data_IF_549596936077
#
_entry.id   IF_549596936077
#
_cell.length_a   1.000
_cell.length_b   1.000
_cell.length_c   1.000
_cell.angle_alpha   90.00
_cell.angle_beta   90.00
_cell.angle_gamma   90.00
#
_symmetry.space_group_name_H-M   'P 1'
#
loop_
_entity.id
_entity.type
_entity.pdbx_description
1 polymer ?
#
# COMPACT_ATOMS: atom_id res chain seq x y z
N UNK A 1 -0.69 -13.95 -18.37
CA UNK A 1 -1.33 -13.45 -19.51
C UNK A 1 -1.73 -12.11 -18.96
N UNK A 2 -1.20 -11.21 -19.44
CA UNK A 2 -1.94 -9.72 -18.53
C UNK A 2 -3.30 -9.50 -19.16
N UNK A 3 -4.68 -9.50 -17.95
CA UNK A 3 -5.86 -9.44 -18.36
C UNK A 3 -5.81 -8.04 -19.76
N UNK A 4 -6.53 -8.81 -20.42
CA UNK A 4 -6.73 -7.48 -21.63
C UNK A 4 -8.16 -6.61 -20.95
N UNK A 5 -7.63 -5.59 -20.46
CA UNK A 5 -9.04 -4.83 -19.75
C UNK A 5 -9.58 -3.91 -21.32
N UNK A 6 -10.75 -3.49 -21.35
CA UNK A 6 -11.52 -2.98 -22.65
C UNK A 6 -11.80 -1.43 -21.65
N UNK A 7 -12.22 -0.58 -22.15
CA UNK A 7 -11.61 1.08 -22.09
C UNK A 7 -12.63 1.06 -20.85
N UNK A 8 -14.32 0.62 -20.84
CA UNK A 8 -14.99 0.26 -19.75
C UNK A 8 -14.38 0.02 -18.19
N UNK A 9 -13.41 -1.02 -18.61
CA UNK A 9 -13.16 -1.62 -17.24
C UNK A 9 -12.09 -1.23 -16.84
N UNK A 10 -11.35 -0.36 -17.58
CA UNK A 10 -10.53 0.84 -16.90
C UNK A 10 -11.47 2.11 -16.67
N UNK A 11 -12.43 2.39 -16.71
CA UNK A 11 -12.97 3.41 -16.59
C UNK A 11 -13.84 3.04 -15.17
N UNK A 12 -14.25 1.71 -14.60
CA UNK A 12 -14.42 1.21 -13.75
C UNK A 12 -13.60 1.71 -12.58
N UNK A 13 -12.42 0.80 -13.41
CA UNK A 13 -11.08 0.78 -12.20
C UNK A 13 -10.88 2.76 -11.79
N UNK A 14 -10.96 3.18 -12.30
CA UNK A 14 -10.63 4.38 -12.37
C UNK A 14 -11.39 5.44 -11.54
N UNK A 15 -12.80 4.91 -11.28
CA UNK A 15 -13.92 5.64 -10.33
C UNK A 15 -13.54 5.00 -9.23
N UNK A 16 -13.41 3.45 -9.29
CA UNK A 16 -13.41 2.93 -7.85
C UNK A 16 -11.83 3.03 -6.84
N UNK A 17 -10.82 3.64 -7.81
CA UNK A 17 -9.89 4.06 -7.01
C UNK A 17 -10.13 5.83 -6.60
N UNK A 18 -10.71 6.31 -7.26
CA UNK A 18 -11.05 7.75 -6.42
C UNK A 18 -12.03 7.36 -5.50
N UNK A 19 -12.97 6.81 -5.20
CA UNK A 19 -14.04 6.46 -4.94
C UNK A 19 -14.55 4.65 -4.61
N UNK A 20 -13.95 4.16 -3.43
CA UNK A 20 -14.47 2.99 -3.50
C UNK A 20 -15.99 2.33 -2.77
N UNK A 21 -16.52 3.68 -2.23
CA UNK A 21 -17.29 3.33 -1.56
C UNK A 21 -18.96 4.09 -2.87
N UNK A 22 -18.28 4.37 -3.97
CA UNK A 22 -19.30 4.20 -4.88
C UNK A 22 -20.36 3.88 -5.29
N UNK A 23 -22.10 3.87 -5.18
CA UNK A 23 -22.69 2.78 -5.57
C UNK A 23 -22.61 2.12 -7.14
N UNK A 24 -23.32 0.98 -7.39
CA UNK A 24 -23.27 0.51 -8.33
C UNK A 24 -23.70 1.64 -9.81
N UNK A 25 -25.21 1.86 -8.84
CA UNK A 25 -25.72 3.35 -9.93
C UNK A 25 -25.28 4.39 -10.01
N UNK A 26 -24.41 4.79 -9.58
CA UNK A 26 -23.14 6.03 -9.74
C UNK A 26 -22.15 5.55 -10.50
N UNK A 27 -21.85 4.33 -10.05
CA UNK A 27 -21.05 3.82 -11.32
C UNK A 27 -20.77 3.51 -12.73
N UNK A 28 -22.11 3.10 -12.54
CA UNK A 28 -22.35 2.30 -14.05
C UNK A 28 -22.81 4.01 -14.82
N UNK A 29 -23.68 4.91 -14.08
CA UNK A 29 -23.96 6.33 -14.73
C UNK A 29 -22.38 7.21 -15.24
N UNK A 30 -21.72 7.19 -14.34
CA UNK A 30 -20.28 7.53 -14.88
C UNK A 30 -19.50 7.06 -15.63
N UNK A 31 -19.38 5.81 -16.30
CA UNK A 31 -19.03 4.99 -17.02
C UNK A 31 -19.97 4.31 -18.09
N UNK A 32 -21.07 5.56 -18.06
CA UNK A 32 -22.05 4.71 -19.88
C UNK A 32 -22.57 3.59 -19.87
N UNK A 33 -22.73 2.85 -18.79
CA UNK A 33 -23.44 1.42 -18.74
C UNK A 33 -24.66 1.15 -18.23
N UNK A 34 -25.46 0.07 -18.17
CA UNK A 34 -26.15 -0.31 -17.38
C UNK A 34 -25.87 -0.66 -16.19
N UNK A 35 -27.19 -0.60 -14.78
CA UNK A 35 -25.81 -0.99 -13.72
C UNK A 35 -26.11 -2.39 -13.36
N UNK A 36 -27.02 -3.18 -14.07
CA UNK A 36 -26.54 -4.50 -14.29
C UNK A 36 -25.62 -5.16 -14.77
N UNK A 37 -24.22 -4.79 -15.94
CA UNK A 37 -24.00 -4.53 -16.29
C UNK A 37 -22.15 -4.16 -15.95
N UNK A 38 -22.90 -3.04 -14.96
CA UNK A 38 -21.88 -2.76 -14.31
C UNK A 38 -21.12 -3.25 -13.30
N UNK A 39 -22.28 -4.10 -12.42
CA UNK A 39 -22.45 -5.11 -11.55
C UNK A 39 -21.21 -6.37 -11.84
N UNK A 40 -21.70 -6.98 -12.89
CA UNK A 40 -21.09 -7.85 -13.69
C UNK A 40 -19.68 -7.71 -13.85
N UNK A 41 -19.47 -7.16 -14.61
CA UNK A 41 -17.73 -6.60 -14.52
C UNK A 41 -17.40 -6.57 -13.32
N UNK A 42 -17.89 -5.56 -12.30
CA UNK A 42 -16.95 -5.90 -10.88
C UNK A 42 -16.60 -6.46 -10.68
N UNK A 43 -17.58 -7.80 -10.63
CA UNK A 43 -17.42 -9.07 -10.00
C UNK A 43 -16.40 -9.93 -10.98
N UNK A 44 -16.39 -9.60 -12.36
CA UNK A 44 -15.91 -10.42 -12.88
C UNK A 44 -13.93 -9.79 -12.70
N UNK A 45 -14.31 -8.63 -12.28
CA UNK A 45 -12.24 -7.88 -11.64
C UNK A 45 -12.29 -8.52 -10.59
N UNK A 46 -13.32 -8.57 -9.75
CA UNK A 46 -13.21 -9.03 -8.71
C UNK A 46 -12.64 -10.80 -8.12
N UNK A 47 -13.34 -11.50 -9.31
CA UNK A 47 -12.98 -12.69 -9.76
C UNK A 47 -11.88 -13.17 -10.30
N UNK A 48 -11.19 -12.30 -11.35
CA UNK A 48 -10.40 -12.08 -11.65
C UNK A 48 -8.88 -12.05 -10.94
N UNK A 49 -8.94 -11.26 -9.52
CA UNK A 49 -8.07 -10.66 -8.31
C UNK A 49 -7.34 -9.25 -8.99
N UNK A 50 -8.35 -8.57 -10.11
CA UNK A 50 -7.65 -7.38 -10.63
C UNK A 50 -8.30 -6.26 -9.02
N UNK A 51 -9.65 -6.25 -8.90
CA UNK A 51 -9.44 -5.58 -8.10
C UNK A 51 -9.47 -6.96 -6.50
N UNK A 52 -8.36 -5.96 -5.85
CA UNK A 52 -7.53 -6.88 -4.50
C UNK A 52 -8.60 -6.72 -3.12
N UNK A 53 -9.57 -5.74 -3.00
CA UNK A 53 -10.12 -5.26 -2.00
C UNK A 53 -10.48 -4.09 -2.41
N UNK A 54 -11.44 -3.47 -1.23
CA UNK A 54 -11.58 -1.85 -1.03
C UNK A 54 -11.60 -1.44 0.46
N UNK A 55 -10.55 -0.03 0.47
CA UNK A 55 -9.87 0.36 1.72
C UNK A 55 -10.04 1.23 2.27
N UNK A 56 -10.19 1.83 3.17
CA UNK A 56 -10.46 3.55 4.06
C UNK A 56 -9.26 3.80 4.44
N UNK A 57 -9.22 5.08 3.84
CA UNK A 57 -7.55 6.04 4.34
C UNK A 57 -8.21 6.26 5.61
N UNK A 58 -7.66 5.93 6.84
CA UNK A 58 -7.48 6.37 7.93
C UNK A 58 -6.70 7.51 8.46
N UNK A 59 -6.93 8.58 8.84
CA UNK A 59 -6.01 9.89 9.28
C UNK A 59 -5.11 9.25 10.78
N UNK A 60 -3.94 9.16 10.11
CA UNK A 60 -2.93 8.57 11.07
C UNK A 60 -2.98 9.41 12.77
N UNK A 61 -2.72 10.84 12.22
CA UNK A 61 -2.98 11.92 13.16
C UNK A 61 -4.05 11.99 13.84
N UNK A 62 -5.73 11.50 13.63
CA UNK A 62 -6.25 11.46 14.33
C UNK A 62 -6.86 10.16 14.97
N UNK A 63 -6.01 8.80 15.14
CA UNK A 63 -5.73 7.76 15.62
C UNK A 63 -4.36 7.97 16.89
N UNK A 64 -3.59 9.00 16.58
CA UNK A 64 -3.00 9.27 17.86
C UNK A 64 -1.55 9.01 17.24
N UNK A 65 -1.25 8.65 16.04
CA UNK A 65 -0.31 8.20 15.39
C UNK A 65 0.37 9.16 14.27
N UNK A 66 0.70 10.61 14.90
CA UNK A 66 0.76 11.80 13.65
C UNK A 66 2.41 11.06 13.16
N UNK A 67 3.61 10.55 14.00
CA UNK A 67 4.64 10.31 13.14
C UNK A 67 4.59 9.02 12.44
N UNK A 68 4.87 9.31 10.98
CA UNK A 68 5.06 8.11 10.52
C UNK A 68 6.78 8.01 9.98
N UNK A 69 7.38 6.79 9.43
CA UNK A 69 8.71 6.69 9.55
C UNK A 69 8.66 5.27 8.50
N UNK A 70 9.72 5.40 7.60
CA UNK A 70 10.14 4.26 6.64
C UNK A 70 11.60 3.52 7.48
N UNK A 71 11.62 2.26 8.08
CA UNK A 71 12.57 1.73 8.48
C UNK A 71 13.31 0.74 7.15
N UNK A 72 14.10 1.26 6.73
CA UNK A 72 15.00 0.27 6.02
C UNK A 72 16.12 -0.78 6.81
N UNK A 73 15.92 -2.38 6.30
CA UNK A 73 16.01 -3.42 7.71
C UNK A 73 16.52 -4.20 6.62
N UNK A 74 18.12 -5.03 6.72
CA UNK A 74 18.96 -5.71 6.63
C UNK A 74 18.90 -6.75 7.36
N UNK A 75 19.10 -7.90 6.46
CA UNK A 75 18.90 -9.32 7.62
C UNK A 75 20.90 -10.10 7.72
N UNK A 76 20.97 -10.70 8.24
CA UNK A 76 22.25 -11.24 8.49
C UNK A 76 22.02 -12.51 7.22
N UNK A 77 23.18 -12.73 6.98
CA UNK A 77 22.96 -13.56 6.05
C UNK A 77 22.49 -15.42 6.14
N UNK A 78 22.49 -15.74 7.46
CA UNK A 78 22.32 -17.10 8.40
C UNK A 78 20.51 -16.96 7.96
N UNK A 79 19.71 -16.01 8.11
CA UNK A 79 18.65 -15.74 8.33
C UNK A 79 17.64 -15.47 6.87
N UNK A 80 18.23 -15.33 6.11
CA UNK A 80 18.14 -15.31 4.72
C UNK A 80 17.35 -16.39 4.09
N UNK A 81 17.39 -17.62 4.13
CA UNK A 81 16.73 -18.44 4.04
C UNK A 81 15.15 -18.41 4.41
N UNK A 82 14.86 -17.61 5.56
CA UNK A 82 13.27 -17.61 6.08
C UNK A 82 13.12 -16.15 5.70
N UNK A 83 13.62 -15.38 5.13
CA UNK A 83 12.80 -14.13 4.70
C UNK A 83 11.36 -13.79 4.98
N UNK A 84 10.25 -14.45 3.89
CA UNK A 84 9.23 -14.47 4.47
C UNK A 84 8.45 -14.53 5.71
N UNK A 85 9.28 -15.51 6.74
CA UNK A 85 8.30 -15.14 8.10
C UNK A 85 8.90 -13.92 9.10
N UNK A 86 10.01 -13.12 8.11
CA UNK A 86 10.50 -12.14 8.89
C UNK A 86 9.22 -11.14 8.52
N UNK A 87 9.17 -10.92 6.84
CA UNK A 87 7.76 -10.23 6.71
C UNK A 87 6.41 -10.38 7.11
N UNK A 88 5.98 -12.15 7.14
CA UNK A 88 4.78 -12.03 8.19
C UNK A 88 4.83 -11.66 9.12
N UNK A 89 6.29 -12.10 10.49
CA UNK A 89 6.33 -11.36 11.82
C UNK A 89 6.14 -10.01 11.83
N UNK A 90 6.79 -9.15 11.13
CA UNK A 90 7.06 -7.35 11.05
C UNK A 90 5.37 -7.18 11.05
N UNK A 91 4.85 -7.22 9.90
CA UNK A 91 3.69 -6.98 9.83
C UNK A 91 2.72 -7.25 10.75
N UNK A 92 2.82 -8.28 11.82
CA UNK A 92 2.32 -7.84 13.20
C UNK A 92 2.02 -7.12 14.11
N UNK A 93 3.39 -6.31 13.95
CA UNK A 93 3.59 -5.25 15.23
C UNK A 93 2.78 -4.47 15.16
N UNK A 94 1.97 -3.90 16.06
CA UNK A 94 0.48 -2.58 15.70
C UNK A 94 0.92 -1.52 15.47
N UNK A 95 2.13 -0.66 15.18
CA UNK A 95 3.13 0.51 14.75
C UNK A 95 2.84 -0.25 13.35
N UNK A 96 3.57 -0.79 12.79
CA UNK A 96 3.55 -1.45 11.40
C UNK A 96 2.34 -1.45 10.32
N UNK A 97 2.53 -0.54 9.45
CA UNK A 97 1.64 -0.08 8.26
C UNK A 97 1.90 -1.17 7.07
N UNK A 98 2.66 -1.44 6.49
CA UNK A 98 3.21 -1.94 5.77
C UNK A 98 4.68 -2.94 5.56
N UNK A 99 4.92 -3.60 5.13
CA UNK A 99 6.08 -3.85 5.13
C UNK A 99 6.60 -4.76 3.05
N UNK A 100 7.68 -4.22 2.91
CA UNK A 100 8.05 -4.57 1.13
C UNK A 100 9.33 -5.27 1.26
N UNK A 101 9.28 -6.50 0.50
CA UNK A 101 10.47 -6.91 0.78
C UNK A 101 11.03 -6.69 -0.78
N UNK A 102 12.72 -6.08 -0.45
CA UNK A 102 12.98 -5.78 -1.82
C UNK A 102 14.13 -6.27 -2.23
N UNK A 103 14.38 -6.16 -3.43
CA UNK A 103 15.48 -6.66 -4.17
C UNK A 103 16.55 -5.37 -4.08
N UNK A 104 17.40 -5.68 -3.07
CA UNK A 104 18.52 -4.61 -2.68
C UNK A 104 19.66 -4.92 -2.33
N UNK A 105 20.13 -3.51 -1.78
CA UNK A 105 21.15 -3.56 -0.51
C UNK A 105 20.21 -4.23 0.83
N UNK A 106 18.87 -3.23 0.69
CA UNK A 106 18.06 -3.48 2.25
C UNK A 106 17.13 -4.79 1.76
N UNK A 107 17.03 -5.64 2.49
CA UNK A 107 16.01 -6.70 2.58
C UNK A 107 14.07 -6.14 2.36
N UNK A 108 14.26 -5.76 3.96
CA UNK A 108 13.43 -4.62 3.76
C UNK A 108 12.91 -3.06 4.24
N UNK A 109 11.57 -2.42 3.31
CA UNK A 109 11.08 -1.63 3.84
C UNK A 109 9.99 -1.37 4.69
N UNK A 110 9.69 -0.73 5.66
CA UNK A 110 8.88 -0.97 6.86
C UNK A 110 8.09 0.53 7.30
N UNK A 111 7.03 0.52 6.44
CA UNK A 111 6.46 1.79 6.83
C UNK A 111 5.44 1.65 8.74
N UNK A 112 5.69 2.09 9.49
CA UNK A 112 5.41 2.28 10.67
C UNK A 112 5.05 3.95 10.76
N UNK A 113 3.48 3.91 11.77
CA UNK A 113 2.82 4.86 12.87
C UNK A 113 2.95 4.98 13.70
N UNK A 114 3.59 5.99 14.56
CA UNK A 114 3.53 5.90 16.18
C UNK A 114 3.21 7.36 17.02
N UNK A 115 2.97 7.31 18.12
CA UNK A 115 3.08 8.77 18.26
C UNK A 115 3.61 9.56 18.48
N UNK A 116 5.16 9.59 18.93
CA UNK A 116 6.14 10.62 19.14
C UNK A 116 7.45 9.21 18.69
N UNK A 117 8.45 10.42 18.69
CA UNK A 117 10.10 9.55 18.14
C UNK A 117 10.68 8.67 19.53
N UNK A 118 10.00 9.05 21.19
CA UNK A 118 9.99 7.95 22.11
C UNK A 118 9.73 6.44 21.45
N UNK A 119 8.39 6.46 21.23
CA UNK A 119 7.61 5.59 20.77
C UNK A 119 8.46 4.95 19.51
N UNK A 120 9.11 5.39 18.47
CA UNK A 120 9.55 4.84 17.50
C UNK A 120 10.82 4.41 17.57
N UNK A 121 12.07 4.97 18.52
CA UNK A 121 13.12 4.83 18.98
C UNK A 121 12.73 3.37 19.63
N UNK A 122 11.90 3.14 20.67
CA UNK A 122 11.12 2.12 20.93
C UNK A 122 11.14 0.91 20.52
N UNK A 123 10.87 1.35 18.98
CA UNK A 123 9.90 0.24 18.47
C UNK A 123 11.09 -0.54 17.57
N UNK A 124 11.94 0.53 17.49
CA UNK A 124 13.36 0.35 15.89
C UNK A 124 13.87 -0.55 16.88
N UNK A 125 14.05 -0.37 18.53
CA UNK A 125 15.88 -1.21 19.47
C UNK A 125 14.93 -1.93 20.13
N UNK A 126 13.27 -2.48 20.55
CA UNK A 126 12.99 -3.53 21.10
C UNK A 126 12.36 -4.55 20.00
N UNK A 127 12.00 -3.97 18.63
CA UNK A 127 11.57 -5.12 18.03
C UNK A 127 12.20 -5.03 16.44
N UNK A 128 13.11 -4.47 16.37
CA UNK A 128 14.00 -4.78 15.49
C UNK A 128 15.61 -5.16 15.68
N UNK A 129 16.20 -3.86 15.88
CA UNK A 129 17.77 -4.17 16.89
C UNK A 129 17.98 -5.27 17.39
N UNK A 130 16.63 -6.25 18.50
CA UNK A 130 17.15 -6.57 19.75
C UNK A 130 17.17 -7.89 18.59
N UNK A 131 16.79 -8.39 17.47
CA UNK A 131 16.18 -9.54 17.09
C UNK A 131 17.49 -9.94 16.11
N UNK A 132 18.44 -11.01 16.48
CA UNK A 132 19.68 -11.60 16.16
C UNK A 132 19.78 -11.61 14.50
N UNK A 133 18.55 -11.90 14.04
CA UNK A 133 18.49 -12.09 12.43
C UNK A 133 18.74 -10.55 12.01
N UNK A 134 18.26 -9.54 12.73
CA UNK A 134 18.41 -7.97 12.03
C UNK A 134 19.73 -7.64 12.24
N UNK A 135 20.59 -7.30 10.83
CA UNK A 135 22.12 -6.98 10.33
C UNK A 135 21.89 -5.86 10.87
N UNK A 136 20.99 -4.77 10.66
CA UNK A 136 20.66 -3.30 10.48
C UNK A 136 20.02 -2.83 10.55
N UNK A 137 20.00 -1.58 10.73
CA UNK A 137 18.32 -0.74 10.31
C UNK A 137 18.82 0.92 10.52
N UNK A 138 17.61 1.00 9.40
CA UNK A 138 18.06 2.94 9.26
C UNK A 138 16.22 3.42 9.05
N UNK A 139 16.70 4.39 9.80
CA UNK A 139 15.06 5.09 9.94
C UNK A 139 15.11 6.17 9.54
N UNK A 140 13.99 6.64 8.51
CA UNK A 140 13.58 8.03 7.68
C UNK A 140 11.99 8.81 8.18
N UNK A 141 12.03 9.80 8.72
CA UNK A 141 11.29 10.16 9.20
C UNK A 141 10.45 10.78 7.59
N UNK A 142 8.95 10.71 7.75
CA UNK A 142 8.48 10.84 6.72
C UNK A 142 7.97 12.23 7.10
N UNK A 143 8.23 13.25 6.30
CA UNK A 143 7.38 14.59 6.90
C UNK A 143 6.28 14.95 5.81
N UNK A 144 5.65 14.33 4.55
CA UNK A 144 4.82 14.28 3.67
C UNK A 144 4.72 12.97 3.13
N UNK A 145 3.39 12.06 2.72
CA UNK A 145 3.34 11.36 1.74
C UNK A 145 1.86 11.77 0.78
N UNK A 146 2.80 11.85 -0.34
CA UNK A 146 1.59 12.10 -1.46
C UNK A 146 1.18 10.90 -2.45
N UNK A 147 0.24 10.57 -2.87
CA UNK A 147 -0.29 9.64 -3.46
C UNK A 147 -1.38 9.86 -4.72
N UNK A 148 -0.88 9.76 -5.93
CA UNK A 148 -1.58 9.77 -6.79
C UNK A 148 -2.67 8.71 -6.60
N UNK A 149 -3.72 9.01 -7.05
CA UNK A 149 -5.11 7.75 -7.45
C UNK A 149 -5.33 7.52 -9.04
N UNK A 150 -4.70 8.43 -9.54
CA UNK A 150 -4.68 7.76 -11.48
C UNK A 150 -4.08 6.49 -11.23
N UNK A 151 -5.34 5.26 -11.73
CA UNK A 151 -4.41 4.19 -11.93
C UNK A 151 -3.68 3.68 -13.32
N UNK A 152 -4.43 4.80 -14.59
CA UNK A 152 -3.74 4.56 -15.80
C UNK A 152 -3.50 6.09 -16.25
N UNK A 153 -2.40 6.10 -16.70
CA UNK A 153 -2.08 7.80 -17.61
C UNK A 153 -3.11 8.18 -18.54
N UNK A 154 -3.26 9.28 -18.47
CA UNK A 154 -4.16 10.46 -19.02
C UNK A 154 -3.65 10.39 -20.41
N UNK A 155 -3.90 9.64 -21.64
CA UNK A 155 -3.77 10.03 -23.00
C UNK A 155 -3.40 11.41 -23.03
N UNK A 156 -4.06 12.01 -22.81
CA UNK A 156 -3.91 13.44 -22.97
C UNK A 156 -3.63 14.54 -22.37
N UNK A 157 -2.78 13.87 -21.18
CA UNK A 157 -2.02 14.76 -19.63
C UNK A 157 -0.45 14.94 -20.50
N UNK A 158 -0.29 15.93 -20.50
CA UNK A 158 1.10 16.52 -21.32
C UNK A 158 2.02 15.90 -20.38
N UNK A 159 3.28 16.27 -20.60
CA UNK A 159 4.49 15.59 -19.24
C UNK A 159 4.31 17.12 -18.44
N UNK A 160 4.59 16.32 -17.19
CA UNK A 160 4.50 16.65 -15.81
C UNK A 160 5.50 17.99 -15.96
N UNK A 161 4.92 19.27 -16.04
CA UNK A 161 5.30 19.89 -15.00
C UNK A 161 6.29 20.61 -14.16
N UNK A 162 7.64 20.33 -14.02
CA UNK A 162 8.42 20.61 -13.06
C UNK A 162 8.98 22.01 -13.13
#
# INVERSE_FOLDING_TARGET
MAAQFDAVDRAILAELARNARLPNNALAAAVGIAPSTCLTRVRALQAAGVITGFRTEVSMRAIDRPLQAMISVGLSADVRADIRDYARRFIRYPQVLDVYYLAGRDDFLVNVAVRDTDELRDFVTDYLSADPGVARTETSIVFEHLRDLRLFPDPDAGPPVF
#
